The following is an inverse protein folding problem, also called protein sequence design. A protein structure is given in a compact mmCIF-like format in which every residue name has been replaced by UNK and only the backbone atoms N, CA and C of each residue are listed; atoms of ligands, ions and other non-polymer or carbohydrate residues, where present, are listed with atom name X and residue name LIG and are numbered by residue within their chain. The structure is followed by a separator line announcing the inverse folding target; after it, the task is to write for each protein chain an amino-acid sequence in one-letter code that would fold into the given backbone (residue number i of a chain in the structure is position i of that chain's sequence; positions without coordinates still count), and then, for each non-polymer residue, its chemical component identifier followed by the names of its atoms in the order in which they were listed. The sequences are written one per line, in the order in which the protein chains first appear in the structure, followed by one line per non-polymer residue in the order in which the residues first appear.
data_IF_667037351222
#
_entry.id   IF_667037351222
#
_cell.length_a   1.000
_cell.length_b   1.000
_cell.length_c   1.000
_cell.angle_alpha   90.00
_cell.angle_beta   90.00
_cell.angle_gamma   90.00
#
_symmetry.space_group_name_H-M   'P 1'
#
loop_
_entity.id
_entity.type
_entity.pdbx_description
1 polymer ?
#
# COMPACT_ATOMS: atom_id res chain seq x y z
N UNK A 1 -9.56 -13.30 -5.36
CA UNK A 1 -9.37 -12.25 -6.15
C UNK A 1 -9.17 -11.09 -5.75
N UNK A 2 -8.71 -9.98 -6.81
CA UNK A 2 -8.14 -8.48 -6.47
C UNK A 2 -8.93 -7.50 -7.54
N UNK A 3 -9.27 -6.84 -7.02
CA UNK A 3 -10.46 -5.71 -7.86
C UNK A 3 -9.53 -5.60 -9.16
N UNK A 4 -10.97 -4.79 -9.78
CA UNK A 4 -10.17 -4.27 -10.96
C UNK A 4 -10.82 -2.93 -11.10
N UNK A 5 -11.74 -2.55 -10.75
CA UNK A 5 -12.18 -1.30 -10.74
C UNK A 5 -11.89 -0.21 -10.10
N UNK A 6 -11.84 0.85 -9.80
CA UNK A 6 -11.26 1.93 -8.50
C UNK A 6 -12.11 1.58 -7.33
N UNK A 7 -13.70 1.72 -7.80
CA UNK A 7 -14.73 1.63 -7.15
C UNK A 7 -14.80 0.43 -6.30
N UNK A 8 -14.53 -0.78 -6.72
CA UNK A 8 -14.50 -2.73 -5.60
C UNK A 8 -13.19 -2.28 -5.31
N UNK A 9 -12.04 -1.65 -5.51
CA UNK A 9 -10.96 -1.42 -4.67
C UNK A 9 -10.68 -0.83 -3.45
N UNK A 10 -11.35 0.70 -3.55
CA UNK A 10 -11.90 1.36 -2.71
C UNK A 10 -12.98 0.63 -1.85
N UNK A 11 -13.84 -0.07 -2.04
CA UNK A 11 -14.62 -0.92 -1.04
C UNK A 11 -14.38 -2.18 -0.95
N UNK A 12 -13.31 -2.34 -0.86
CA UNK A 12 -12.31 -3.50 -0.36
C UNK A 12 -12.35 -3.54 0.71
N UNK A 13 -13.23 -4.23 1.88
CA UNK A 13 -12.77 -5.05 3.22
C UNK A 13 -11.15 -5.50 3.54
N UNK A 14 -10.87 -4.61 3.71
CA UNK A 14 -9.25 -4.85 4.55
C UNK A 14 -8.86 -5.70 5.40
N UNK A 15 -8.65 -6.95 5.84
CA UNK A 15 -8.34 -7.13 6.85
C UNK A 15 -7.35 -7.15 8.25
N UNK A 16 -7.49 -5.65 8.30
CA UNK A 16 -6.07 -5.31 9.02
C UNK A 16 -5.78 -6.04 9.93
N UNK A 17 -6.71 -6.80 11.14
CA UNK A 17 -5.94 -8.39 11.97
C UNK A 17 -4.58 -8.53 11.74
N UNK A 18 -4.87 -9.03 9.72
CA UNK A 18 -4.11 -9.83 9.36
C UNK A 18 -2.82 -8.88 8.72
N UNK A 19 -3.24 -7.93 8.54
CA UNK A 19 -2.25 -6.55 8.27
C UNK A 19 -1.37 -6.30 9.57
N UNK A 20 -2.03 -6.47 10.79
CA UNK A 20 -1.39 -5.53 11.69
C UNK A 20 -0.44 -7.35 12.53
N UNK A 21 -1.20 -7.70 12.32
CA UNK A 21 -0.41 -9.27 13.12
C UNK A 21 0.81 -9.78 12.52
N UNK A 22 1.03 -9.16 10.99
CA UNK A 22 2.46 -9.51 10.07
C UNK A 22 2.82 -8.43 9.31
N UNK A 23 2.84 -6.94 10.28
CA UNK A 23 3.67 -6.18 10.07
C UNK A 23 3.92 -5.86 8.53
N UNK A 24 2.39 -5.71 7.65
CA UNK A 24 2.69 -5.74 6.33
C UNK A 24 2.95 -4.10 5.94
N UNK A 25 2.96 -3.53 6.46
CA UNK A 25 3.85 -1.99 6.30
C UNK A 25 4.89 -1.95 5.96
N UNK A 26 5.80 -3.06 7.01
CA UNK A 26 7.29 -2.96 6.53
C UNK A 26 7.59 -3.99 5.41
N UNK A 27 6.83 -4.51 5.27
CA UNK A 27 6.66 -5.51 3.30
C UNK A 27 6.56 -4.77 2.67
N UNK A 28 5.46 -3.61 2.70
CA UNK A 28 5.29 -2.46 1.71
C UNK A 28 6.56 -1.87 1.64
N UNK A 29 6.86 -1.30 2.59
CA UNK A 29 8.21 0.01 3.00
C UNK A 29 8.81 -0.18 1.69
N UNK A 30 9.53 -1.13 0.94
CA UNK A 30 10.72 -1.39 -0.06
C UNK A 30 10.01 -0.81 -1.45
N UNK A 31 8.55 -1.22 -1.59
CA UNK A 31 8.05 -1.26 -2.74
C UNK A 31 6.96 0.56 -2.80
N UNK A 32 7.25 0.87 -1.93
CA UNK A 32 6.74 2.47 -1.94
C UNK A 32 7.62 3.20 -1.98
N UNK A 33 8.68 2.43 -1.66
CA UNK A 33 10.32 4.04 -1.76
C UNK A 33 10.47 3.70 -3.39
N UNK A 34 10.60 2.76 -3.94
CA UNK A 34 11.23 1.82 -5.28
C UNK A 34 10.28 3.06 -6.10
N UNK A 35 8.63 3.11 -5.97
CA UNK A 35 7.85 3.77 -6.62
C UNK A 35 7.47 5.65 -6.21
N UNK A 36 8.22 5.98 -5.25
CA UNK A 36 8.28 6.84 -4.68
C UNK A 36 9.44 7.74 -5.64
N UNK A 37 10.72 7.24 -5.80
CA UNK A 37 11.69 7.24 -6.46
C UNK A 37 11.63 7.35 -8.37
N UNK A 38 10.70 6.38 -8.78
CA UNK A 38 9.98 6.04 -10.40
C UNK A 38 9.24 7.47 -10.41
N UNK A 39 8.33 8.03 -9.44
CA UNK A 39 7.59 8.84 -9.46
C UNK A 39 8.39 10.61 -9.10
N UNK A 40 9.45 10.46 -8.71
CA UNK A 40 10.34 11.62 -8.08
C UNK A 40 11.43 11.97 -9.10
N UNK A 41 11.90 11.18 -9.50
CA UNK A 41 13.29 10.82 -10.17
C UNK A 41 14.92 10.95 -8.71
N UNK A 42 14.26 11.21 -7.61
CA UNK A 42 14.75 11.08 -6.07
C UNK A 42 14.62 10.37 -5.00
N UNK A 43 14.95 10.05 -4.02
CA UNK A 43 14.49 9.47 -2.48
C UNK A 43 14.41 10.34 -2.09
N UNK A 44 12.64 10.00 -1.52
CA UNK A 44 12.12 11.01 -0.93
C UNK A 44 11.50 9.56 0.70
N UNK A 45 12.42 10.00 1.51
CA UNK A 45 12.30 9.28 2.37
C UNK A 45 11.04 9.60 3.82
N UNK A 46 11.26 10.99 3.70
CA UNK A 46 10.27 11.04 4.53
C UNK A 46 8.70 11.11 4.25
N UNK A 47 8.30 10.85 2.54
CA UNK A 47 7.00 10.89 2.06
C UNK A 47 6.85 9.12 2.17
N UNK A 48 8.12 8.61 1.91
CA UNK A 48 7.93 6.58 2.32
C UNK A 48 7.41 6.53 3.86
N UNK A 49 7.89 7.31 4.63
CA UNK A 49 7.61 6.81 6.11
C UNK A 49 6.50 7.73 6.44
N UNK A 50 6.00 8.91 5.78
CA UNK A 50 4.51 9.25 6.00
C UNK A 50 3.33 7.98 5.49
N UNK A 51 3.64 7.76 4.44
CA UNK A 51 2.74 6.91 3.74
C UNK A 51 2.65 5.36 4.26
N UNK A 52 3.81 4.86 4.85
CA UNK A 52 3.85 4.00 5.88
C UNK A 52 2.90 4.06 7.02
N UNK A 53 3.30 5.45 7.76
CA UNK A 53 2.26 5.89 8.87
C UNK A 53 1.12 5.69 8.40
N UNK A 54 0.91 6.21 7.69
CA UNK A 54 -0.93 6.59 6.77
C UNK A 54 -1.65 4.99 6.91
N UNK A 55 -0.58 4.36 6.24
CA UNK A 55 -1.35 2.76 6.50
C UNK A 55 -1.16 1.85 7.52
N UNK A 56 -0.53 2.16 7.95
CA UNK A 56 -0.40 1.58 9.34
C UNK A 56 -1.62 2.37 10.57
N UNK A 57 -2.06 3.43 10.39
CA UNK A 57 -3.12 4.03 11.12
C UNK A 57 -4.66 3.47 9.93
N UNK A 58 -4.43 2.71 9.34
CA UNK A 58 -5.70 2.20 8.26
C UNK A 58 -6.64 3.46 7.99
N UNK A 59 -5.82 4.39 7.24
CA UNK A 59 -6.18 5.49 6.34
C UNK A 59 -7.05 4.75 4.98
N UNK A 60 -7.88 5.29 4.91
CA UNK A 60 -8.76 4.74 3.69
C UNK A 60 -8.67 4.95 2.20
N UNK A 61 -8.91 4.61 1.34
CA UNK A 61 -8.15 4.57 0.30
C UNK A 61 -8.14 5.66 -0.36
N UNK A 62 -9.66 6.00 -0.35
CA UNK A 62 -10.02 7.39 -0.46
C UNK A 62 -9.41 9.07 0.00
N UNK A 63 -8.96 8.68 1.23
CA UNK A 63 -8.23 9.75 2.51
C UNK A 63 -6.85 9.73 2.01
N UNK A 64 -6.18 8.15 1.75
CA UNK A 64 -5.12 8.71 0.97
C UNK A 64 -4.82 8.81 -0.61
N UNK A 65 -5.66 8.36 -1.23
CA UNK A 65 -5.63 9.76 -2.22
C UNK A 65 -5.67 10.58 -2.40
N UNK A 66 -6.50 11.57 -1.96
CA UNK A 66 -6.37 12.73 -1.36
C UNK A 66 -5.29 13.60 -0.58
N UNK A 67 -4.70 12.80 0.49
CA UNK A 67 -3.04 13.10 0.42
C UNK A 67 -2.25 13.17 -0.25
N UNK A 68 -2.63 12.17 -1.19
CA UNK A 68 -1.07 12.45 -2.03
C UNK A 68 -1.15 12.87 -3.35
N UNK A 69 -2.66 13.05 -3.57
CA UNK A 69 -2.88 14.02 -4.41
C UNK A 69 -2.35 15.50 -4.48
N UNK A 70 -2.24 16.00 -3.33
CA UNK A 70 -1.67 17.33 -3.04
C UNK A 70 0.10 17.46 -2.87
N UNK A 71 0.41 16.19 -3.60
CA UNK A 71 1.88 15.68 -3.09
C UNK A 71 2.79 15.34 -4.72
N UNK A 72 1.67 14.06 -5.06
CA UNK A 72 2.07 13.71 -6.46
C UNK A 72 0.66 14.20 -7.64
N UNK A 73 0.20 15.03 -7.46
CA UNK A 73 -0.85 15.43 -8.53
C UNK A 73 -1.56 14.84 -9.17
N UNK A 74 -1.59 14.08 -10.43
CA UNK A 74 -2.62 13.43 -11.34
C UNK A 74 -1.56 11.93 -11.45
N UNK A 75 -0.49 11.96 -10.63
CA UNK A 75 0.09 10.50 -10.61
C UNK A 75 -0.54 9.44 -9.51
N UNK A 76 -0.66 10.57 -8.53
CA UNK A 76 -1.12 9.87 -7.23
C UNK A 76 -2.18 9.01 -7.48
N UNK A 77 -3.33 8.90 -8.01
CA UNK A 77 -4.52 7.97 -8.50
C UNK A 77 -3.98 6.72 -8.88
N UNK A 78 -2.69 7.04 -10.30
CA UNK A 78 -2.42 5.45 -10.05
C UNK A 78 -1.35 4.92 -9.38
N UNK A 79 -0.59 5.78 -8.66
CA UNK A 79 0.54 4.84 -7.52
C UNK A 79 -0.81 4.40 -6.26
N UNK A 80 -1.72 5.01 -5.74
CA UNK A 80 -2.43 4.60 -4.80
C UNK A 80 -3.27 3.63 -5.11
N UNK A 81 -3.47 3.05 -6.49
CA UNK A 81 -4.22 2.26 -6.97
C UNK A 81 -3.44 0.95 -7.34
N UNK A 82 -2.35 0.54 -7.58
CA UNK A 82 -1.51 0.21 -7.67
C UNK A 82 -0.93 -0.45 -6.08
N UNK A 83 -0.73 0.31 -4.92
CA UNK A 83 -0.71 0.39 -3.40
C UNK A 83 -1.55 -0.41 -2.49
N UNK A 84 -3.06 0.07 -3.14
CA UNK A 84 -3.74 -0.78 -2.36
C UNK A 84 -4.34 -2.23 -3.15
N UNK A 85 -3.77 -2.25 -4.52
CA UNK A 85 -3.60 -4.01 -5.16
C UNK A 85 -2.74 -4.67 -4.76
N UNK A 86 -1.37 -4.44 -4.38
CA UNK A 86 -0.58 -4.35 -3.63
C UNK A 86 -1.32 -5.05 -1.80
N UNK A 87 -1.27 -4.30 -1.21
CA UNK A 87 -1.96 -4.40 -0.05
C UNK A 87 -3.31 -5.55 0.35
N UNK A 88 -3.52 -5.60 -0.70
CA UNK A 88 -4.75 -6.89 -0.55
C UNK A 88 -3.96 -7.54 -1.40
N UNK A 89 -3.00 -8.04 -2.09
CA UNK A 89 -2.23 -9.57 -2.01
C UNK A 89 -1.65 -9.38 -1.40
N UNK A 90 -1.10 -9.12 -0.94
CA UNK A 90 -0.15 -9.40 0.62
C UNK A 90 -0.76 -10.08 1.64
N UNK A 91 -1.89 -9.20 2.19
CA UNK A 91 -2.79 -9.89 2.74
C UNK A 91 -3.64 -11.67 2.40
N UNK A 92 -3.78 -11.67 1.12
CA UNK A 92 -4.19 -12.97 0.46
C UNK A 92 -3.01 -13.63 0.43
N UNK A 93 -1.77 -13.45 0.38
CA UNK A 93 -0.99 -14.26 0.27
C UNK A 93 -0.17 -14.94 1.82
N UNK A 94 -0.26 -13.92 2.97
CA UNK A 94 -0.75 -14.67 3.91
C UNK A 94 -1.89 -15.51 4.55
N UNK A 95 -2.96 -15.15 3.62
CA UNK A 95 -4.62 -15.87 4.68
C UNK A 95 -4.34 -17.33 3.43
N UNK A 96 -3.83 -17.31 2.62
CA UNK A 96 -3.55 -18.72 2.25
C UNK A 96 -2.38 -19.27 2.20
N UNK A 97 -1.69 -19.21 3.44
CA UNK A 97 -0.33 -19.50 3.69
C UNK A 97 0.54 -19.82 2.62
N UNK A 98 1.02 -18.55 2.03
CA UNK A 98 1.64 -18.49 0.52
C UNK A 98 2.33 -17.82 1.10
N UNK A 99 2.41 -17.08 2.45
CA UNK A 99 4.26 -16.86 2.84
C UNK A 99 4.74 -17.29 3.11
N UNK A 100 5.69 -18.00 2.20
CA UNK A 100 6.85 -18.80 1.76
C UNK A 100 7.67 -18.76 3.05
N UNK A 101 8.45 -19.38 3.76
CA UNK A 101 9.67 -19.78 4.55
C UNK A 101 11.01 -18.26 4.19
N UNK A 102 11.12 -17.59 5.03
CA UNK A 102 12.43 -16.71 5.33
C UNK A 102 12.07 -16.53 6.42
N UNK A 103 13.19 -17.03 7.88
CA UNK A 103 14.62 -17.59 8.10
C UNK A 103 14.53 -18.34 8.99
N UNK A 104 15.15 -19.26 8.60
CA UNK A 104 15.75 -19.89 9.94
C UNK A 104 17.13 -19.67 10.46
#
# INVERSE_FOLDING_TARGET
MIPRTKEELFAYDINWAIYDKHELHERMRPWIAKKIIEFLGEEESTLVDYIVSCTKDHVQASKMLELLQSILDVEAEMFVLKMWRMLIFEIKKVETGLSGRAKA
#
